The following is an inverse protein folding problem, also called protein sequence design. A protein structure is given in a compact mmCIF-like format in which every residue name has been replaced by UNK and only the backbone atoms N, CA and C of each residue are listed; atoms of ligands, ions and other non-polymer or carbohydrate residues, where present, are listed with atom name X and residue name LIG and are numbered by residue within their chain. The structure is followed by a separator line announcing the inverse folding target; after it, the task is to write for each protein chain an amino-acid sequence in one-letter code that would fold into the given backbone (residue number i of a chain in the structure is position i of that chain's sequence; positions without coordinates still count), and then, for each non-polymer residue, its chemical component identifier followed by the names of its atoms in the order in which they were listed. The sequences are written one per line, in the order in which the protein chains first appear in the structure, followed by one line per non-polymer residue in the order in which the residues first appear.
data_IF_705499374454
#
_entry.id   IF_705499374454
#
_cell.length_a   1.000
_cell.length_b   1.000
_cell.length_c   1.000
_cell.angle_alpha   90.00
_cell.angle_beta   90.00
_cell.angle_gamma   90.00
#
_symmetry.space_group_name_H-M   'P 1'
#
loop_
_entity.id
_entity.type
_entity.pdbx_description
1 polymer ?
#
# COMPACT_ATOMS: atom_id res chain seq x y z
N UNK A 1 -16.26 19.90 0.79
CA UNK A 1 -15.81 18.82 1.90
C UNK A 1 -14.53 19.42 2.61
N UNK A 2 -14.61 20.23 3.53
CA UNK A 2 -12.89 20.07 3.86
C UNK A 2 -12.18 19.87 4.17
N UNK A 3 -11.04 19.65 4.06
CA UNK A 3 -9.26 19.01 4.08
C UNK A 3 -9.04 18.60 5.58
N UNK A 4 -8.72 17.67 5.52
CA UNK A 4 -8.12 17.44 6.71
C UNK A 4 -7.20 18.26 7.44
N UNK A 5 -6.76 18.91 6.78
CA UNK A 5 -5.31 19.97 6.52
C UNK A 5 -6.07 21.25 7.29
N UNK A 6 -6.98 21.59 6.65
CA UNK A 6 -7.99 23.13 7.37
C UNK A 6 -9.49 22.44 8.21
N UNK A 7 -9.56 21.39 8.72
CA UNK A 7 -10.14 20.33 10.02
C UNK A 7 -9.38 20.42 11.39
N UNK A 8 -7.77 19.87 10.87
CA UNK A 8 -7.22 19.29 11.91
C UNK A 8 -5.83 20.06 11.32
N UNK A 9 -5.32 21.36 11.69
CA UNK A 9 -3.98 21.70 11.14
C UNK A 9 -3.52 20.76 12.37
N UNK A 10 -3.49 20.89 13.53
CA UNK A 10 -2.10 20.40 13.88
C UNK A 10 -1.66 19.11 14.42
N UNK A 11 -3.35 18.49 14.16
CA UNK A 11 -3.22 16.67 13.93
C UNK A 11 -2.02 16.31 12.62
N UNK A 12 -2.57 17.66 11.30
CA UNK A 12 -1.69 17.08 10.60
C UNK A 12 -0.54 17.52 10.42
N UNK A 13 0.01 18.95 11.11
CA UNK A 13 1.39 19.35 10.99
C UNK A 13 1.98 18.16 11.62
N UNK A 14 1.44 17.27 13.21
CA UNK A 14 2.33 16.65 13.79
C UNK A 14 2.26 15.28 13.43
N UNK A 15 1.41 14.49 12.81
CA UNK A 15 1.20 13.07 11.99
C UNK A 15 2.08 13.61 10.52
N UNK A 16 2.82 14.55 9.74
CA UNK A 16 4.08 14.80 9.09
C UNK A 16 4.94 14.74 9.47
N UNK A 17 5.54 15.30 10.53
CA UNK A 17 6.41 15.50 11.54
C UNK A 17 6.89 13.69 12.18
N UNK A 18 5.96 13.33 12.28
CA UNK A 18 6.02 11.79 12.99
C UNK A 18 6.30 11.01 11.98
N UNK A 19 5.14 10.76 10.47
CA UNK A 19 5.68 9.92 9.25
C UNK A 19 7.02 9.94 8.42
N UNK A 20 7.43 10.84 8.43
CA UNK A 20 8.48 11.53 8.14
C UNK A 20 9.59 11.00 8.67
N UNK A 21 9.71 11.01 10.18
CA UNK A 21 10.40 9.90 10.88
C UNK A 21 10.52 8.84 10.80
N UNK A 22 9.50 8.25 11.12
CA UNK A 22 9.36 6.79 11.06
C UNK A 22 9.93 6.92 9.80
N UNK A 23 9.12 7.04 8.28
CA UNK A 23 9.89 6.69 7.07
C UNK A 23 11.68 6.72 6.51
N UNK A 24 12.00 8.00 7.34
CA UNK A 24 13.70 7.65 7.62
C UNK A 24 14.64 6.38 8.18
N UNK A 25 13.57 5.74 9.36
CA UNK A 25 13.95 4.64 9.76
C UNK A 25 14.26 3.63 8.89
N UNK A 26 12.57 3.04 8.99
CA UNK A 26 12.21 2.09 8.11
C UNK A 26 12.83 2.08 6.51
N UNK A 27 13.20 3.15 5.98
CA UNK A 27 13.88 3.08 4.60
C UNK A 27 15.48 2.87 5.13
N UNK A 28 16.06 2.44 6.54
CA UNK A 28 17.23 1.79 6.66
C UNK A 28 17.39 0.31 6.15
N UNK A 29 16.01 -0.25 6.38
CA UNK A 29 15.85 -1.34 6.57
C UNK A 29 15.53 -2.06 5.40
N UNK A 30 14.61 -0.98 5.10
CA UNK A 30 13.46 -1.86 3.55
C UNK A 30 13.60 -0.26 2.40
N UNK A 31 14.22 -0.86 1.50
CA UNK A 31 13.88 0.05 0.21
C UNK A 31 12.25 0.40 0.15
N UNK A 32 11.70 1.09 -1.12
CA UNK A 32 10.87 1.68 -1.47
C UNK A 32 10.18 0.60 -2.23
N UNK A 33 10.95 -0.33 -2.76
CA UNK A 33 9.98 -1.48 -3.28
C UNK A 33 9.76 -2.47 -2.58
N UNK A 34 10.23 -2.96 -1.49
CA UNK A 34 9.60 -3.63 -0.60
C UNK A 34 8.82 -2.77 0.27
N UNK A 35 8.93 -1.55 0.96
CA UNK A 35 7.68 -0.72 1.71
C UNK A 35 6.61 -0.45 0.86
N UNK A 36 6.67 -0.57 -0.52
CA UNK A 36 5.30 -0.70 -1.25
C UNK A 36 4.56 -2.05 -1.50
N UNK A 37 5.20 -2.94 -1.39
CA UNK A 37 5.08 -4.34 -1.18
C UNK A 37 3.86 -4.24 -0.34
N UNK A 38 4.65 -3.97 0.87
CA UNK A 38 4.05 -4.07 2.68
C UNK A 38 2.38 -3.44 2.70
N UNK A 39 2.64 -2.47 2.07
CA UNK A 39 1.40 -1.46 1.95
C UNK A 39 0.46 -1.91 1.27
N UNK A 40 0.36 -2.95 0.32
CA UNK A 40 0.00 -3.26 -0.71
C UNK A 40 -0.98 -5.04 0.30
N UNK A 41 0.22 -5.62 0.99
CA UNK A 41 -0.46 -6.76 1.91
C UNK A 41 -1.32 -6.03 3.25
N UNK A 42 -0.89 -4.96 3.41
CA UNK A 42 -2.02 -4.10 4.72
C UNK A 42 -3.31 -3.61 3.90
N UNK A 43 -3.47 -3.40 2.64
CA UNK A 43 -4.39 -2.83 1.82
C UNK A 43 -5.22 -3.66 1.31
N UNK A 44 -4.62 -5.43 1.44
CA UNK A 44 -5.42 -6.39 1.31
C UNK A 44 -6.00 -6.88 2.36
N UNK A 45 -4.90 -6.66 3.97
CA UNK A 45 -5.81 -7.43 4.94
C UNK A 45 -7.01 -6.44 5.32
N UNK A 46 -7.40 -4.88 5.24
CA UNK A 46 -8.02 -4.35 5.72
C UNK A 46 -9.13 -4.10 4.38
N UNK A 47 -9.03 -4.63 3.28
CA UNK A 47 -10.24 -4.55 2.18
C UNK A 47 -10.10 -3.20 1.66
N UNK A 48 -8.90 -2.45 1.71
CA UNK A 48 -8.74 -0.92 0.89
C UNK A 48 -8.55 -1.13 -0.24
N UNK A 49 -9.61 -1.22 -1.41
CA UNK A 49 -9.04 -1.26 -2.96
C UNK A 49 -7.88 -0.15 -3.23
N UNK A 50 -8.25 1.02 -2.96
CA UNK A 50 -7.73 2.18 -3.14
C UNK A 50 -5.60 2.24 -2.62
N UNK A 51 -5.93 1.86 -1.93
CA UNK A 51 -4.69 1.67 -1.23
C UNK A 51 -3.96 0.40 -1.95
N UNK A 52 -4.66 -0.78 -2.30
CA UNK A 52 -4.06 -1.60 -3.12
C UNK A 52 -4.15 -1.15 -4.23
N UNK A 53 -4.20 -0.57 -4.90
CA UNK A 53 -4.28 0.21 -6.51
C UNK A 53 -3.10 0.90 -6.32
N UNK A 54 -2.90 1.85 -5.46
CA UNK A 54 -1.75 2.81 -5.63
C UNK A 54 -0.24 2.34 -5.39
N UNK A 55 -0.45 1.73 -4.09
CA UNK A 55 0.75 1.10 -3.75
C UNK A 55 1.29 0.17 -4.41
N UNK A 56 0.26 -0.89 -5.10
CA UNK A 56 0.43 -1.73 -6.10
C UNK A 56 1.51 -1.19 -7.57
N UNK A 57 0.91 0.24 -8.02
CA UNK A 57 1.31 1.05 -9.13
C UNK A 57 3.00 1.21 -9.06
N UNK A 58 3.16 2.09 -7.20
CA UNK A 58 4.36 2.65 -6.90
C UNK A 58 5.40 1.50 -6.78
N UNK A 59 4.52 0.45 -6.47
CA UNK A 59 5.65 -0.86 -6.43
C UNK A 59 5.95 -1.43 -7.53
N UNK A 60 5.09 -1.29 -8.28
CA UNK A 60 5.99 -2.10 -9.83
C UNK A 60 6.40 -0.86 -10.63
N UNK A 61 6.47 0.41 -10.40
CA UNK A 61 7.41 1.45 -10.71
C UNK A 61 8.51 1.87 -10.34
N UNK A 62 8.81 1.14 -9.02
CA UNK A 62 9.67 0.63 -8.46
C UNK A 62 10.16 -0.60 -8.64
N UNK A 63 10.05 -1.60 -9.79
CA UNK A 63 10.74 -2.83 -10.13
C UNK A 63 9.78 -4.03 -9.56
N UNK A 64 8.81 -3.86 -9.02
CA UNK A 64 8.13 -5.27 -8.34
C UNK A 64 7.56 -6.04 -9.44
N UNK A 65 7.16 -7.42 -9.20
CA UNK A 65 6.73 -8.08 -10.47
C UNK A 65 5.32 -8.17 -9.83
N UNK A 66 4.15 -8.26 -10.50
CA UNK A 66 3.05 -8.81 -10.54
C UNK A 66 2.97 -10.15 -9.38
N UNK A 67 3.98 -11.15 -9.36
CA UNK A 67 4.03 -11.98 -8.84
C UNK A 67 4.58 -11.95 -7.30
N UNK A 68 4.78 -11.11 -6.97
CA UNK A 68 5.53 -10.33 -5.59
C UNK A 68 4.41 -9.94 -4.91
N UNK A 69 3.73 -8.79 -5.80
CA UNK A 69 2.35 -7.96 -5.42
C UNK A 69 1.20 -9.51 -5.13
N UNK A 70 1.14 -9.89 -6.20
CA UNK A 70 0.47 -11.53 -5.57
C UNK A 70 0.17 -12.01 -4.83
N UNK A 71 1.72 -12.58 -4.37
CA UNK A 71 2.21 -13.00 -2.84
C UNK A 71 1.82 -12.00 -1.56
N UNK A 72 1.86 -10.66 -1.87
CA UNK A 72 1.27 -10.20 -0.69
C UNK A 72 0.27 -9.63 -0.16
N UNK A 73 -0.45 -9.68 -1.34
CA UNK A 73 -2.23 -9.96 -1.51
C UNK A 73 -2.83 -10.98 -0.59
N UNK A 74 -1.65 -11.98 -0.88
CA UNK A 74 -2.34 -13.52 -0.28
C UNK A 74 -1.87 -13.48 1.50
N UNK A 75 -0.67 -12.35 1.35
CA UNK A 75 -0.18 -13.05 3.22
C UNK A 75 -1.18 -12.95 4.14
N UNK A 76 -2.33 -12.01 3.90
CA UNK A 76 -3.49 -11.79 5.00
C UNK A 76 -4.24 -13.33 5.03
N UNK A 77 -4.50 -13.73 4.41
CA UNK A 77 -5.46 -15.11 3.69
C UNK A 77 -5.67 -15.90 5.29
N UNK A 78 -4.57 -16.42 5.18
CA UNK A 78 -5.11 -16.84 6.77
C UNK A 78 -5.52 -16.25 8.28
N UNK A 79 -5.88 -14.87 7.90
CA UNK A 79 -6.22 -13.75 8.99
C UNK A 79 -7.69 -13.21 8.46
N UNK A 80 -8.35 -13.02 7.46
CA UNK A 80 -9.09 -11.98 6.61
C UNK A 80 -9.51 -12.88 6.08
N UNK A 81 -9.93 -13.97 5.27
CA UNK A 81 -10.15 -15.30 4.52
C UNK A 81 -10.09 -14.40 2.89
N UNK A 82 -10.28 -15.06 2.05
CA UNK A 82 -10.16 -15.23 0.28
C UNK A 82 -11.08 -13.54 -0.29
N UNK A 83 -12.05 -13.34 0.75
CA UNK A 83 -12.76 -11.71 0.02
C UNK A 83 -11.92 -11.14 -0.41
N UNK A 84 -11.04 -10.33 0.70
CA UNK A 84 -10.22 -8.92 0.56
C UNK A 84 -9.17 -9.61 -0.30
N UNK A 85 -8.30 -10.62 -0.43
CA UNK A 85 -7.56 -11.39 -1.19
C UNK A 85 -7.46 -11.30 -2.39
N UNK A 86 -9.10 -12.22 -2.64
CA UNK A 86 -9.28 -12.04 -4.49
C UNK A 86 -9.16 -10.75 -5.22
N UNK A 87 -10.15 -9.76 -4.92
CA UNK A 87 -10.20 -8.21 -5.37
C UNK A 87 -9.00 -7.56 -5.13
N UNK A 88 -7.72 -7.88 -4.38
CA UNK A 88 -6.66 -7.58 -4.53
C UNK A 88 -5.93 -7.96 -5.39
N UNK A 89 -5.78 -9.35 -5.79
CA UNK A 89 -5.10 -9.89 -6.99
C UNK A 89 -6.04 -9.39 -8.46
N UNK A 90 -7.34 -9.09 -7.96
CA UNK A 90 -7.90 -8.33 -9.51
C UNK A 90 -7.62 -7.21 -9.48
N UNK A 91 -6.87 -6.13 -8.45
CA UNK A 91 -6.76 -4.94 -8.65
C UNK A 91 -5.09 -5.08 -8.96
N UNK A 92 -4.37 -6.05 -8.44
CA UNK A 92 -3.40 -6.04 -8.73
C UNK A 92 -2.69 -6.19 -10.49
N UNK A 93 -3.55 -7.36 -10.72
CA UNK A 93 -3.64 -7.58 -12.57
C UNK A 93 -3.97 -6.61 -13.39
N UNK A 94 -5.08 -6.01 -12.87
CA UNK A 94 -5.60 -4.27 -13.62
C UNK A 94 -4.57 -3.42 -13.65
N UNK A 95 -3.93 -3.15 -12.47
CA UNK A 95 -2.58 -2.32 -12.64
C UNK A 95 -1.42 -2.70 -13.37
N UNK A 96 -1.29 -3.90 -13.40
CA UNK A 96 0.15 -4.89 -14.61
C UNK A 96 -0.36 -4.34 -15.77
N UNK A 97 -1.71 -4.70 -16.39
CA UNK A 97 -2.52 -4.96 -17.34
C UNK A 97 -2.02 -3.26 -18.25
N UNK A 98 -2.61 -2.44 -16.99
CA UNK A 98 -3.07 -0.99 -17.75
C UNK A 98 -1.62 -0.14 -18.14
N UNK A 99 -0.16 -1.13 -17.80
CA UNK A 99 1.35 -0.13 -18.38
C UNK A 99 1.24 1.50 -18.45
N UNK A 100 1.16 1.82 -17.67
CA UNK A 100 1.65 3.32 -17.35
C UNK A 100 3.11 3.65 -17.07
#
# INVERSE_FOLDING_TARGET
MNSLQEKYPFVMEKYYEVIHSIDAEIGKCFDVQTREILLVAIGAAIGNENVVRFHAKRAMDNGASDAQLSCAALMPLPIVGQTNCRKSLDIIREVAESGD
#
